data_IF_911606285626
#
_entry.id   IF_911606285626
#
_cell.length_a   1.000
_cell.length_b   1.000
_cell.length_c   1.000
_cell.angle_alpha   90.00
_cell.angle_beta   90.00
_cell.angle_gamma   90.00
#
_symmetry.space_group_name_H-M   'P 1'
#
loop_
_entity.id
_entity.type
_entity.pdbx_description
1 polymer ?
#
# COMPACT_ATOMS: atom_id res chain seq x y z
N UNK A 1 -3.54 7.57 -9.37
CA UNK A 1 -2.10 6.34 -8.73
C UNK A 1 -1.40 6.94 -10.11
N UNK A 2 0.00 6.45 -9.72
CA UNK A 2 0.88 6.00 -10.78
C UNK A 2 1.81 4.73 -10.57
N UNK A 3 1.90 3.72 -10.83
CA UNK A 3 2.42 2.38 -10.91
C UNK A 3 4.11 2.13 -11.45
N UNK A 4 4.87 0.97 -10.62
CA UNK A 4 6.17 1.01 -10.81
C UNK A 4 5.37 -0.55 -12.48
N UNK A 5 6.23 -0.16 -13.85
CA UNK A 5 6.11 -0.88 -14.68
C UNK A 5 6.41 -2.30 -14.36
N UNK A 6 5.72 -3.24 -15.24
CA UNK A 6 5.98 -4.89 -14.94
C UNK A 6 4.79 -4.98 -13.56
N UNK A 7 4.57 -4.61 -12.68
CA UNK A 7 3.65 -4.37 -11.47
C UNK A 7 2.42 -3.61 -10.73
N UNK A 8 2.13 -3.82 -9.68
CA UNK A 8 1.60 -3.20 -9.09
C UNK A 8 1.39 -1.89 -8.32
N UNK A 9 2.72 -2.35 -7.83
CA UNK A 9 3.62 -1.63 -7.03
C UNK A 9 3.19 0.26 -7.12
N UNK A 10 3.06 1.00 -6.07
CA UNK A 10 2.48 2.23 -6.49
C UNK A 10 4.04 3.04 -6.28
N UNK A 11 4.18 3.52 -7.67
CA UNK A 11 5.51 4.79 -7.84
C UNK A 11 4.82 5.92 -6.73
N UNK A 12 3.61 6.26 -7.03
CA UNK A 12 3.28 7.54 -6.36
C UNK A 12 1.84 7.37 -7.10
N UNK A 13 1.50 8.27 -5.60
CA UNK A 13 -0.23 8.93 -5.39
C UNK A 13 -0.19 10.23 -5.46
N UNK A 14 -1.69 10.87 -5.69
CA UNK A 14 -1.68 11.97 -5.25
C UNK A 14 -3.08 12.38 -4.65
N UNK A 15 -3.58 12.69 -3.43
CA UNK A 15 -4.79 12.77 -2.94
C UNK A 15 -5.46 14.03 -2.71
N UNK A 16 -6.85 14.14 -3.31
CA UNK A 16 -7.31 15.55 -3.89
C UNK A 16 -8.46 15.24 -2.83
N UNK A 17 -8.47 16.46 -2.07
CA UNK A 17 -9.90 16.88 -1.58
C UNK A 17 -10.33 17.99 -1.35
N UNK A 18 -12.10 17.71 -1.83
CA UNK A 18 -12.34 18.94 -2.18
C UNK A 18 -13.23 19.80 -0.62
N UNK A 19 -13.16 20.68 -0.28
CA UNK A 19 -14.05 21.61 0.55
C UNK A 19 -15.26 21.78 0.00
N UNK A 20 -16.15 21.80 0.92
CA UNK A 20 -17.66 22.34 0.50
C UNK A 20 -17.46 23.74 -0.22
N UNK A 21 -16.67 24.99 0.06
CA UNK A 21 -16.22 26.01 -0.35
C UNK A 21 -15.70 26.00 -2.11
N UNK A 22 -15.55 24.59 -2.01
CA UNK A 22 -14.77 24.33 -3.52
C UNK A 22 -13.18 24.20 -3.72
N UNK A 23 -12.64 25.00 -2.52
CA UNK A 23 -11.22 25.02 -2.83
C UNK A 23 -10.58 23.42 -2.43
N UNK A 24 -9.63 23.11 -2.97
CA UNK A 24 -8.99 21.77 -2.95
C UNK A 24 -7.53 22.08 -2.48
N UNK A 25 -7.81 20.71 -1.40
CA UNK A 25 -6.48 20.45 -1.03
C UNK A 25 -6.02 18.83 -1.35
N UNK A 26 -4.54 19.16 -2.16
CA UNK A 26 -3.69 18.08 -2.84
C UNK A 26 -2.62 17.59 -2.42
N UNK A 27 -2.40 16.21 -1.82
CA UNK A 27 -1.63 15.48 -1.55
C UNK A 27 -0.69 14.83 -2.27
N UNK A 28 0.54 15.15 -2.55
CA UNK A 28 1.24 14.20 -3.25
C UNK A 28 2.38 13.22 -2.25
N UNK A 29 2.04 11.84 -2.46
CA UNK A 29 2.72 10.87 -1.89
C UNK A 29 3.89 10.16 -2.68
N UNK A 30 4.88 10.09 -2.38
CA UNK A 30 5.80 9.25 -2.59
C UNK A 30 6.90 8.16 -1.90
N UNK A 31 6.35 7.15 -2.38
CA UNK A 31 6.82 5.67 -1.48
C UNK A 31 8.16 6.22 -1.72
N UNK A 32 8.64 4.92 -0.64
CA UNK A 32 10.33 4.79 -0.39
C UNK A 32 10.97 3.29 -0.26
N UNK A 33 10.07 3.03 0.92
CA UNK A 33 10.62 1.83 1.50
C UNK A 33 8.92 0.87 1.82
N UNK A 34 8.77 -0.44 1.10
CA UNK A 34 7.70 -1.26 1.72
C UNK A 34 7.79 -2.00 2.60
N UNK A 35 6.87 -2.26 3.58
CA UNK A 35 6.71 -2.93 4.65
C UNK A 35 5.41 -3.93 3.91
N UNK A 36 5.61 -5.50 4.16
CA UNK A 36 5.41 -6.14 3.67
C UNK A 36 4.25 -6.56 4.71
N UNK A 37 3.57 -6.30 5.76
CA UNK A 37 2.27 -6.28 6.54
C UNK A 37 1.95 -8.05 6.31
N UNK A 38 1.66 -8.33 5.12
CA UNK A 38 0.74 -9.09 5.01
C UNK A 38 1.56 -10.71 4.92
N UNK A 39 2.88 -10.82 5.73
CA UNK A 39 3.70 -11.66 6.14
C UNK A 39 3.91 -11.77 7.26
N UNK A 40 3.28 -12.43 8.20
CA UNK A 40 3.74 -12.96 9.60
C UNK A 40 3.52 -11.69 10.39
N UNK A 41 2.65 -10.77 10.26
CA UNK A 41 1.99 -9.81 11.36
C UNK A 41 0.46 -9.93 12.25
N UNK A 42 -0.15 -10.68 11.47
CA UNK A 42 -1.70 -11.09 11.61
C UNK A 42 -2.46 -10.23 10.20
N UNK A 43 -1.58 -9.31 9.29
CA UNK A 43 -2.50 -8.86 8.55
C UNK A 43 -2.59 -10.18 6.91
N UNK A 44 -2.50 -10.97 6.89
CA UNK A 44 -1.86 -11.91 5.82
C UNK A 44 -3.10 -12.85 5.48
N UNK A 45 -2.74 -13.91 5.11
CA UNK A 45 -3.63 -15.08 4.69
C UNK A 45 -3.51 -16.43 4.98
N UNK A 46 -2.05 -16.78 5.53
CA UNK A 46 -1.32 -17.41 5.82
C UNK A 46 -2.07 -18.00 6.79
N UNK A 47 -2.28 -19.78 7.02
CA UNK A 47 -3.00 -20.45 8.04
C UNK A 47 -2.79 -20.25 9.19
N UNK A 48 -1.60 -20.07 9.52
CA UNK A 48 -1.03 -19.72 11.38
C UNK A 48 -0.84 -18.46 11.83
N UNK A 49 -0.86 -17.34 10.79
CA UNK A 49 -0.85 -15.81 10.54
C UNK A 49 -2.06 -15.09 10.31
N UNK A 50 -3.12 -15.51 9.93
CA UNK A 50 -4.33 -14.76 9.14
C UNK A 50 -4.74 -13.77 9.83
N UNK A 51 -5.12 -13.36 9.21
CA UNK A 51 -6.22 -11.90 9.62
C UNK A 51 -6.72 -11.75 10.81
N UNK A 52 -6.50 -11.27 12.42
CA UNK A 52 -7.40 -11.37 13.52
C UNK A 52 -7.26 -13.01 13.85
N UNK A 53 -6.57 -13.86 13.89
CA UNK A 53 -5.90 -14.85 13.82
C UNK A 53 -5.85 -15.27 15.64
N UNK A 54 -6.61 -15.27 16.83
CA UNK A 54 -6.46 -16.51 18.16
C UNK A 54 -5.19 -16.89 17.69
N UNK A 55 -4.05 -16.74 18.49
CA UNK A 55 -2.60 -17.31 18.66
C UNK A 55 -2.59 -18.09 19.97
N UNK A 56 -3.06 -18.15 21.17
CA UNK A 56 -3.32 -18.37 21.95
C UNK A 56 -3.04 -17.71 23.44
N UNK A 57 -3.26 -17.77 24.46
CA UNK A 57 -2.89 -16.82 25.59
C UNK A 57 -1.82 -15.86 25.79
N UNK A 58 -0.53 -16.35 25.73
CA UNK A 58 0.68 -16.04 25.53
C UNK A 58 1.84 -16.34 24.59
N UNK A 59 1.02 -16.38 23.49
CA UNK A 59 2.16 -17.00 22.25
C UNK A 59 3.14 -15.37 21.49
N UNK A 60 4.21 -15.92 21.58
CA UNK A 60 5.28 -15.22 21.39
C UNK A 60 6.21 -16.14 20.19
N UNK A 61 6.60 -15.51 19.15
CA UNK A 61 6.82 -16.43 17.90
C UNK A 61 7.77 -14.92 16.75
N UNK A 62 8.62 -15.49 16.51
CA UNK A 62 8.82 -14.16 15.15
C UNK A 62 9.83 -14.94 13.79
N UNK A 63 8.93 -14.50 13.07
CA UNK A 63 9.17 -14.99 11.53
C UNK A 63 10.51 -13.60 11.14
N UNK A 64 10.80 -14.34 9.91
CA UNK A 64 12.19 -14.28 9.25
C UNK A 64 12.42 -14.33 7.56
N UNK A 65 11.61 -13.91 6.90
CA UNK A 65 11.83 -13.91 5.38
C UNK A 65 12.35 -12.55 4.57
N UNK A 66 13.19 -12.92 3.60
CA UNK A 66 13.48 -12.50 2.26
C UNK A 66 12.65 -11.85 1.85
N UNK A 67 12.91 -10.82 1.29
CA UNK A 67 11.66 -10.05 0.40
C UNK A 67 11.65 -10.62 -1.07
N UNK A 68 12.77 -11.46 -1.64
CA UNK A 68 12.59 -11.65 -2.49
C UNK A 68 11.93 -12.98 -2.79
N UNK A 69 11.98 -13.49 -1.51
CA UNK A 69 11.64 -14.67 -1.92
C UNK A 69 9.88 -15.28 -1.07
N UNK A 70 9.58 -13.73 -1.15
CA UNK A 70 8.31 -13.78 -0.47
C UNK A 70 7.20 -14.05 -1.60
N UNK A 71 5.92 -14.71 -1.65
CA UNK A 71 5.07 -15.51 -1.77
C UNK A 71 4.32 -14.38 -3.21
N UNK A 72 4.54 -14.07 -4.29
CA UNK A 72 3.92 -13.39 -5.29
C UNK A 72 2.49 -13.02 -5.13
N UNK A 73 1.73 -14.07 -5.22
CA UNK A 73 0.52 -13.96 -5.13
C UNK A 73 -0.03 -13.36 -3.51
N UNK A 74 0.63 -13.79 -2.72
CA UNK A 74 0.27 -13.36 -1.64
C UNK A 74 0.03 -11.48 -1.38
N UNK A 75 1.69 -11.48 -2.12
CA UNK A 75 2.16 -9.76 -2.48
C UNK A 75 0.87 -9.02 -3.37
N UNK A 76 0.13 -9.90 -3.65
CA UNK A 76 -0.75 -9.04 -4.70
C UNK A 76 -2.28 -8.60 -3.90
N UNK A 77 -2.44 -9.71 -3.22
CA UNK A 77 -3.60 -10.38 -1.82
C UNK A 77 -3.66 -9.11 -0.81
N UNK A 78 -2.61 -8.70 -0.51
CA UNK A 78 -2.16 -7.98 0.75
C UNK A 78 -1.86 -6.81 0.96
N UNK A 79 -2.29 -5.70 1.48
CA UNK A 79 -1.97 -4.78 1.49
C UNK A 79 -0.38 -4.28 1.72
N UNK A 80 0.27 -3.41 1.46
CA UNK A 80 1.43 -3.08 1.95
C UNK A 80 1.64 -1.94 2.25
N UNK A 81 2.27 -1.19 3.44
CA UNK A 81 3.03 -0.30 4.02
C UNK A 81 3.96 0.29 3.78
N UNK A 82 3.50 1.28 3.23
CA UNK A 82 5.40 1.87 2.44
C UNK A 82 5.44 3.33 3.12
N UNK A 83 6.79 3.57 3.79
CA UNK A 83 7.34 4.62 4.39
C UNK A 83 7.58 5.39 3.16
N UNK A 84 6.41 6.65 3.26
CA UNK A 84 6.49 7.41 2.01
C UNK A 84 7.06 9.35 2.34
N UNK A 85 7.09 9.90 1.87
CA UNK A 85 7.09 11.62 1.91
C UNK A 85 6.38 11.69 1.30
N UNK A 86 5.44 13.26 2.19
CA UNK A 86 4.40 13.54 1.84
C UNK A 86 4.60 15.41 1.27
N UNK A 87 4.28 15.66 0.27
CA UNK A 87 3.78 17.31 0.34
C UNK A 87 2.08 17.39 0.02
N UNK A 88 2.26 18.39 1.07
CA UNK A 88 0.60 19.00 1.27
C UNK A 88 0.68 20.34 0.12
N UNK A 89 -0.23 20.99 -0.62
CA UNK A 89 -0.61 21.99 -1.44
C UNK A 89 -2.46 22.36 -0.73
N UNK A 90 -2.12 23.54 -0.10
CA UNK A 90 -3.46 24.23 0.11
C UNK A 90 -3.71 25.80 -0.02
N UNK A 91 -4.32 25.82 -1.09
CA UNK A 91 -3.89 27.45 -1.75
C UNK A 91 -2.55 27.37 -2.02
N UNK A 92 -1.84 28.62 -1.56
CA UNK A 92 -0.30 29.00 -2.17
C UNK A 92 0.52 28.09 -0.88
N UNK A 93 -0.26 27.65 0.06
CA UNK A 93 0.80 26.89 1.15
C UNK A 93 1.05 25.74 1.07
N UNK A 94 2.39 25.03 1.22
CA UNK A 94 2.78 23.92 1.21
C UNK A 94 3.72 23.51 2.04
N UNK A 95 3.42 22.61 2.44
CA UNK A 95 4.30 21.90 3.75
C UNK A 95 4.45 20.27 3.86
N UNK A 96 5.39 19.75 4.09
CA UNK A 96 5.99 18.45 3.68
C UNK A 96 5.89 17.83 5.52
N UNK A 97 5.88 16.48 5.00
CA UNK A 97 5.85 15.17 6.37
C UNK A 97 6.21 14.16 5.31
N UNK A 98 6.49 12.96 6.46
CA UNK A 98 6.85 11.65 6.41
C UNK A 98 5.93 10.86 7.27
N UNK A 99 5.35 9.43 6.31
CA UNK A 99 4.64 8.65 7.39
C UNK A 99 4.26 7.57 6.37
N UNK A 100 3.24 6.40 6.85
CA UNK A 100 2.92 5.37 6.12
C UNK A 100 1.76 5.72 5.17
N UNK A 101 1.99 4.88 3.67
CA UNK A 101 1.10 4.31 2.80
C UNK A 101 0.26 3.19 2.45
N UNK A 102 -0.35 3.11 3.20
CA UNK A 102 -0.89 1.16 3.00
C UNK A 102 -1.53 1.71 1.93
N UNK A 103 -1.04 0.80 1.15
CA UNK A 103 -1.64 0.70 -0.32
C UNK A 103 -2.25 -0.80 -0.80
N UNK A 104 -3.00 -1.35 -1.63
CA UNK A 104 -3.69 -2.31 -2.36
C UNK A 104 -4.40 -1.94 -3.35
N UNK A 105 -4.30 -3.12 -4.38
CA UNK A 105 -5.12 -2.77 -5.69
C UNK A 105 -5.51 -4.03 -6.06
N UNK A 106 -6.13 -4.54 -5.84
CA UNK A 106 -7.35 -5.91 -6.62
C UNK A 106 -7.86 -5.96 -7.18
N UNK A 107 -7.74 -6.86 -7.99
CA UNK A 107 -8.58 -6.94 -9.29
C UNK A 107 -8.81 -6.13 -10.33
N UNK A 108 -9.50 -6.13 -11.10
CA UNK A 108 -9.90 -4.76 -12.16
C UNK A 108 -10.09 -3.03 -12.07
N UNK A 109 -9.03 -2.37 -12.48
CA UNK A 109 -9.03 -0.85 -12.46
C UNK A 109 -8.75 -0.81 -13.74
N UNK A 110 -10.20 -0.15 -14.80
CA UNK A 110 -9.56 0.46 -16.53
C UNK A 110 -8.69 1.31 -16.02
N UNK A 111 -9.11 2.45 -15.75
CA UNK A 111 -7.86 3.82 -15.32
C UNK A 111 -7.13 3.55 -15.33
N UNK A 112 -6.32 2.40 -15.20
CA UNK A 112 -5.01 2.31 -14.59
C UNK A 112 -4.68 0.90 -15.76
N UNK A 113 -5.32 0.54 -16.68
CA UNK A 113 -5.09 0.03 -17.43
C UNK A 113 -5.08 -1.85 -16.82
N UNK A 114 -5.71 -2.08 -15.74
CA UNK A 114 -6.02 -3.12 -15.05
C UNK A 114 -7.39 -3.96 -15.57
N UNK A 115 -7.49 -4.75 -16.78
CA UNK A 115 -8.70 -5.22 -17.17
C UNK A 115 -8.88 -6.55 -15.96
N UNK A 116 -8.24 -7.27 -15.99
CA UNK A 116 -8.00 -8.94 -14.77
C UNK A 116 -7.44 -9.29 -13.76
N UNK A 117 -7.79 -9.84 -12.85
CA UNK A 117 -7.32 -9.81 -11.32
C UNK A 117 -5.75 -9.68 -11.43
N UNK A 118 -5.14 -10.06 -12.57
CA UNK A 118 -3.70 -10.27 -12.44
C UNK A 118 -2.47 -9.47 -13.58
N UNK A 119 -3.10 -8.52 -14.17
CA UNK A 119 -2.63 -7.58 -14.97
C UNK A 119 -1.57 -6.80 -14.05
N UNK A 120 -0.77 -6.14 -14.91
CA UNK A 120 0.42 -5.13 -14.40
C UNK A 120 0.56 -3.96 -14.90
N UNK A 121 0.88 -2.91 -14.78
CA UNK A 121 0.77 -1.68 -15.36
C UNK A 121 2.25 -1.85 -16.43
N UNK A 122 1.78 -1.29 -17.55
CA UNK A 122 2.46 -1.38 -18.76
C UNK A 122 3.87 -0.56 -18.81
#
# INVERSE_FOLDING_TARGET
MEFVSGGREPSGATLRFVKPSGETISVRCAPKVANFIGFGTGYGLEQDWRHGMWQGDEKVQALRNKVSELDPTMKMFCPVDHYANFTLVEGDAESHGDGLFEFAVIGPHDQYGFAEYVDVAP
#
